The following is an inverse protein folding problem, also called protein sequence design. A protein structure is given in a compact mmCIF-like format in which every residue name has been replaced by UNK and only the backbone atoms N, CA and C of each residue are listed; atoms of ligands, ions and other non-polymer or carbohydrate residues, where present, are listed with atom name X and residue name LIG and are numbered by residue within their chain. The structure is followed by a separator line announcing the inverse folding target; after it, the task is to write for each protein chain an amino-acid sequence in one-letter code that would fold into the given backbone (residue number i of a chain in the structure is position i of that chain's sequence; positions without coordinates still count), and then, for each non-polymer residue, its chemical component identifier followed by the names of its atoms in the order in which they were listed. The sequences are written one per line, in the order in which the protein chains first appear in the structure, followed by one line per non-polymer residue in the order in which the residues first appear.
data_IF_457170694997
#
_entry.id   IF_457170694997
#
_cell.length_a   1.000
_cell.length_b   1.000
_cell.length_c   1.000
_cell.angle_alpha   90.00
_cell.angle_beta   90.00
_cell.angle_gamma   90.00
#
_symmetry.space_group_name_H-M   'P 1'
#
loop_
_entity.id
_entity.type
_entity.pdbx_description
1 polymer ?
#
# COMPACT_ATOMS: atom_id res chain seq x y z
N UNK A 1 32.95 5.15 -3.56
CA UNK A 1 32.88 6.43 -4.61
C UNK A 1 31.43 5.56 -5.35
N UNK A 2 30.35 6.27 -4.66
CA UNK A 2 29.07 5.78 -5.71
C UNK A 2 28.79 6.21 -6.85
N UNK A 3 28.20 4.97 -8.02
CA UNK A 3 28.70 5.78 -9.87
C UNK A 3 27.47 7.06 -9.67
N UNK A 4 27.54 7.68 -10.11
CA UNK A 4 26.48 9.35 -10.38
C UNK A 4 25.30 8.76 -11.19
N UNK A 5 25.55 7.91 -11.71
CA UNK A 5 24.62 7.32 -12.66
C UNK A 5 23.40 6.06 -11.62
N UNK A 6 24.47 5.18 -10.86
CA UNK A 6 23.36 4.91 -9.98
C UNK A 6 22.77 5.80 -8.88
N UNK A 7 23.08 6.68 -8.62
CA UNK A 7 22.66 7.93 -7.81
C UNK A 7 21.02 8.72 -8.39
N UNK A 8 21.40 8.86 -9.68
CA UNK A 8 20.47 9.47 -9.65
C UNK A 8 19.11 8.90 -10.37
N UNK A 9 19.82 7.09 -11.28
CA UNK A 9 18.68 6.18 -11.06
C UNK A 9 17.79 5.60 -9.81
N UNK A 10 18.92 5.65 -8.48
CA UNK A 10 18.05 5.46 -7.04
C UNK A 10 16.59 6.71 -6.83
N UNK A 11 17.25 8.19 -7.36
CA UNK A 11 16.31 9.12 -7.01
C UNK A 11 15.05 8.85 -7.96
N UNK A 12 15.26 8.74 -9.41
CA UNK A 12 14.38 8.80 -10.25
C UNK A 12 13.32 7.76 -10.11
N UNK A 13 13.97 6.43 -9.74
CA UNK A 13 12.78 5.24 -8.97
C UNK A 13 11.94 5.59 -7.67
N UNK A 14 12.59 6.39 -6.49
CA UNK A 14 11.88 6.71 -5.63
C UNK A 14 11.21 7.48 -6.43
N UNK A 15 11.40 8.83 -6.38
CA UNK A 15 10.30 9.86 -6.70
C UNK A 15 9.23 8.83 -7.48
N UNK A 16 9.42 8.56 -8.49
CA UNK A 16 8.70 8.29 -9.67
C UNK A 16 7.61 6.98 -8.90
N UNK A 17 7.96 5.96 -7.77
CA UNK A 17 7.48 5.32 -7.27
C UNK A 17 6.29 6.08 -6.10
N UNK A 18 6.96 6.89 -5.46
CA UNK A 18 5.44 7.65 -4.55
C UNK A 18 5.12 8.37 -5.40
N UNK A 19 5.30 9.07 -6.56
CA UNK A 19 4.24 9.64 -7.66
C UNK A 19 3.24 8.61 -8.27
N UNK A 20 3.70 7.65 -8.37
CA UNK A 20 2.45 6.01 -8.88
C UNK A 20 1.67 5.79 -7.80
N UNK A 21 2.28 5.87 -6.85
CA UNK A 21 1.84 5.34 -5.13
C UNK A 21 0.40 6.34 -5.22
N UNK A 22 0.92 7.86 -5.36
CA UNK A 22 -0.26 8.80 -4.97
C UNK A 22 -1.13 8.66 -6.34
N UNK A 23 -0.79 8.58 -7.41
CA UNK A 23 -2.04 8.30 -8.32
C UNK A 23 -2.70 7.13 -8.35
N UNK A 24 -2.48 5.95 -7.91
CA UNK A 24 -2.86 4.69 -8.02
C UNK A 24 -4.67 4.76 -6.28
N UNK A 25 -3.62 5.39 -4.92
CA UNK A 25 -4.31 5.98 -4.50
C UNK A 25 -5.73 6.79 -4.39
N UNK A 26 -5.59 7.62 -5.50
CA UNK A 26 -6.71 8.46 -5.99
C UNK A 26 -7.61 7.74 -7.05
N UNK A 27 -7.00 7.17 -7.95
CA UNK A 27 -7.96 5.95 -8.97
C UNK A 27 -8.51 5.04 -8.12
N UNK A 28 -7.64 4.33 -6.82
CA UNK A 28 -9.02 3.83 -6.18
C UNK A 28 -9.88 3.86 -5.21
N UNK A 29 -9.54 5.62 -4.91
CA UNK A 29 -10.67 6.33 -4.50
C UNK A 29 -12.16 6.36 -5.33
N UNK A 30 -11.72 6.95 -6.54
CA UNK A 30 -12.77 6.78 -7.19
C UNK A 30 -13.41 5.41 -8.14
N UNK A 31 -12.75 4.39 -7.84
CA UNK A 31 -13.01 3.01 -8.29
C UNK A 31 -13.99 2.65 -6.78
N UNK A 32 -13.53 2.82 -5.75
CA UNK A 32 -14.57 2.39 -4.71
C UNK A 32 -15.83 3.12 -4.62
N UNK A 33 -15.68 4.69 -4.90
CA UNK A 33 -17.18 5.29 -5.13
C UNK A 33 -17.83 4.82 -5.98
N UNK A 34 -17.25 4.68 -7.41
CA UNK A 34 -17.77 3.87 -8.44
C UNK A 34 -18.64 2.36 -7.96
N UNK A 35 -17.44 1.64 -7.10
CA UNK A 35 -17.99 0.51 -6.94
C UNK A 35 -19.53 0.78 -5.60
N UNK A 36 -19.87 1.42 -4.60
CA UNK A 36 -20.48 1.95 -3.65
C UNK A 36 -21.80 2.08 -4.52
N UNK A 37 -21.93 3.38 -5.44
CA UNK A 37 -22.90 3.47 -6.50
C UNK A 37 -23.75 2.31 -7.27
N UNK A 38 -22.67 1.35 -7.38
CA UNK A 38 -23.41 0.18 -8.28
C UNK A 38 -23.50 -0.71 -7.36
N UNK A 39 -23.31 -0.60 -6.19
CA UNK A 39 -24.04 -2.02 -5.06
C UNK A 39 -25.38 -0.81 -4.20
N UNK A 40 -25.38 0.19 -4.39
CA UNK A 40 -26.49 0.12 -4.07
C UNK A 40 -27.53 0.69 -5.28
N UNK A 41 -26.98 0.74 -6.25
CA UNK A 41 -27.85 0.02 -7.70
C UNK A 41 -28.39 -1.04 -8.04
N UNK A 42 -27.69 -2.33 -6.89
CA UNK A 42 -28.17 -3.78 -7.46
C UNK A 42 -27.31 -3.83 -8.47
N UNK A 43 -26.61 -3.33 -9.48
CA UNK A 43 -25.71 -3.55 -10.47
C UNK A 43 -24.55 -4.77 -9.85
N UNK A 44 -24.38 -5.56 -10.04
CA UNK A 44 -23.84 -6.41 -9.34
C UNK A 44 -22.62 -7.27 -10.13
N UNK A 45 -22.96 -7.02 -11.63
CA UNK A 45 -21.88 -6.93 -12.66
C UNK A 45 -21.04 -5.97 -12.94
N UNK A 46 -21.53 -4.75 -12.76
CA UNK A 46 -20.56 -3.53 -12.86
C UNK A 46 -20.00 -3.30 -11.66
N UNK A 47 -20.88 -3.79 -10.37
CA UNK A 47 -19.63 -3.80 -9.20
C UNK A 47 -18.84 -4.94 -9.15
N UNK A 48 -18.71 -6.27 -9.67
CA UNK A 48 -17.63 -6.89 -10.24
C UNK A 48 -16.38 -6.34 -10.77
N UNK A 49 -17.01 -6.04 -11.88
CA UNK A 49 -16.06 -5.03 -12.77
C UNK A 49 -15.15 -4.28 -12.09
N UNK A 50 -15.56 -3.42 -11.29
CA UNK A 50 -15.14 -2.27 -10.26
C UNK A 50 -14.50 -3.24 -8.83
N UNK A 51 -14.44 -4.00 -8.64
CA UNK A 51 -13.71 -4.85 -7.96
C UNK A 51 -12.55 -5.55 -8.49
N UNK A 52 -12.66 -6.03 -9.47
CA UNK A 52 -11.83 -6.44 -10.32
C UNK A 52 -10.63 -5.41 -11.28
N UNK A 53 -11.21 -4.34 -11.26
CA UNK A 53 -10.33 -3.10 -11.69
C UNK A 53 -9.54 -2.64 -10.51
N UNK A 54 -10.50 -2.89 -9.56
CA UNK A 54 -9.27 -2.58 -7.93
C UNK A 54 -8.09 -3.46 -7.89
N UNK A 55 -8.52 -4.77 -7.98
CA UNK A 55 -7.44 -5.94 -8.06
C UNK A 55 -6.48 -5.55 -8.62
N UNK A 56 -6.69 -5.59 -10.03
CA UNK A 56 -4.90 -5.10 -10.85
C UNK A 56 -4.82 -3.49 -10.48
N UNK A 57 -5.04 -2.78 -9.99
CA UNK A 57 -4.49 -1.66 -9.50
C UNK A 57 -3.81 -2.06 -8.34
N UNK A 58 -4.38 -3.03 -7.44
CA UNK A 58 -3.19 -3.82 -6.04
C UNK A 58 -1.91 -4.42 -6.89
N UNK A 59 -2.40 -5.08 -7.68
CA UNK A 59 -0.67 -6.15 -8.49
C UNK A 59 0.29 -4.58 -8.87
N UNK A 60 -0.50 -3.13 -9.54
CA UNK A 60 0.28 -2.68 -10.26
C UNK A 60 1.15 -1.88 -9.03
N UNK A 61 0.35 -1.62 -8.01
CA UNK A 61 1.04 -1.11 -6.63
C UNK A 61 2.22 -1.77 -6.22
N UNK A 62 2.14 -3.21 -6.40
CA UNK A 62 3.12 -4.18 -5.69
C UNK A 62 4.01 -4.31 -6.51
N UNK A 63 4.25 -4.22 -8.11
CA UNK A 63 4.67 -3.89 -8.89
C UNK A 63 5.70 -3.15 -8.62
N UNK A 64 5.10 -1.78 -8.56
CA UNK A 64 5.62 -0.32 -8.58
C UNK A 64 6.73 -0.26 -7.26
N UNK A 65 5.97 -1.04 -6.23
CA UNK A 65 7.11 -0.94 -4.42
C UNK A 65 8.29 -1.74 -5.62
N UNK A 66 8.43 -2.79 -5.81
CA UNK A 66 9.77 -3.52 -6.25
C UNK A 66 10.60 -2.95 -6.75
N UNK A 67 9.59 -1.87 -7.81
CA UNK A 67 10.70 -0.95 -8.96
C UNK A 67 11.04 0.37 -8.15
N UNK A 68 10.37 1.01 -7.27
CA UNK A 68 10.76 1.72 -6.31
C UNK A 68 12.04 1.48 -5.38
N UNK A 69 12.10 0.53 -5.19
CA UNK A 69 13.45 -0.39 -4.12
C UNK A 69 14.56 -0.90 -4.96
N UNK A 70 14.51 -0.39 -6.28
CA UNK A 70 15.39 -1.23 -7.34
C UNK A 70 16.80 -0.59 -7.44
N UNK A 71 17.21 -0.33 -6.51
CA UNK A 71 18.73 0.41 -6.35
C UNK A 71 19.53 -0.54 -4.88
N UNK A 72 20.79 -0.09 -4.91
CA UNK A 72 21.48 -0.64 -4.24
C UNK A 72 21.05 -0.23 -2.46
N UNK A 73 21.86 -0.77 -1.44
CA UNK A 73 22.30 -0.24 0.02
C UNK A 73 22.30 1.31 0.17
N UNK A 74 23.67 1.15 -1.16
CA UNK A 74 24.77 1.71 -0.62
C UNK A 74 24.06 3.33 -1.55
N UNK A 75 23.23 2.97 -2.39
CA UNK A 75 22.69 3.96 -2.89
C UNK A 75 21.19 5.09 -2.06
N UNK A 76 20.58 3.47 -1.05
CA UNK A 76 19.74 4.18 -0.52
C UNK A 76 20.47 5.02 0.99
N UNK A 77 21.23 4.53 1.65
CA UNK A 77 21.80 4.97 2.84
C UNK A 77 22.53 6.48 2.53
N UNK A 78 23.59 6.75 1.03
CA UNK A 78 23.69 7.36 0.52
C UNK A 78 23.36 9.06 0.12
N UNK A 79 21.83 8.31 -0.31
CA UNK A 79 21.33 9.63 -0.85
C UNK A 79 19.83 9.57 -0.87
N UNK A 80 19.27 8.57 -0.97
CA UNK A 80 17.55 8.15 -0.40
C UNK A 80 17.68 8.87 1.27
N UNK A 81 17.75 8.19 1.95
CA UNK A 81 17.60 8.04 3.43
C UNK A 81 18.05 9.58 4.13
N UNK A 82 19.08 10.04 3.67
CA UNK A 82 19.69 11.32 4.02
C UNK A 82 17.90 12.32 3.84
N UNK A 83 17.68 12.08 1.99
CA UNK A 83 16.79 12.99 1.58
C UNK A 83 14.95 12.96 1.97
N UNK A 84 15.10 11.50 2.40
CA UNK A 84 13.56 11.20 2.93
C UNK A 84 13.62 12.02 4.14
N UNK A 85 14.85 11.69 5.40
CA UNK A 85 14.60 12.34 6.36
C UNK A 85 14.36 14.15 6.37
N UNK A 86 15.18 14.61 5.91
CA UNK A 86 15.03 16.04 5.37
C UNK A 86 13.34 16.18 4.77
N UNK A 87 12.77 15.37 4.24
CA UNK A 87 11.53 15.61 3.95
C UNK A 87 10.68 15.26 5.24
N UNK A 88 10.98 14.47 5.94
CA UNK A 88 10.63 13.97 7.03
C UNK A 88 9.00 14.26 7.33
N UNK A 89 8.65 15.39 7.83
CA UNK A 89 7.41 16.23 8.08
C UNK A 89 6.33 15.37 7.15
N UNK A 90 6.76 15.89 5.32
CA UNK A 90 5.75 14.64 4.12
C UNK A 90 6.55 13.51 3.79
N UNK A 91 7.10 13.03 4.42
CA UNK A 91 7.46 11.93 4.16
C UNK A 91 6.91 10.43 4.47
N UNK A 92 6.41 11.00 5.94
CA UNK A 92 5.36 9.75 6.97
C UNK A 92 4.06 10.11 5.75
N UNK A 93 3.28 8.79 5.16
CA UNK A 93 2.37 8.73 4.61
C UNK A 93 0.75 9.52 5.29
N UNK A 94 1.22 10.02 6.54
CA UNK A 94 0.40 10.78 6.88
C UNK A 94 -0.03 12.31 5.87
N UNK A 95 0.75 13.03 5.32
CA UNK A 95 0.57 13.68 4.45
C UNK A 95 -0.29 13.58 3.38
N UNK A 96 -0.29 12.17 3.01
CA UNK A 96 -1.06 11.50 1.93
C UNK A 96 -2.84 11.65 2.38
N UNK A 97 -2.91 12.88 2.89
CA UNK A 97 -4.88 13.16 3.18
C UNK A 97 -5.63 12.41 2.55
N UNK A 98 -5.46 11.82 0.91
CA UNK A 98 -5.76 10.95 0.33
C UNK A 98 -5.74 9.37 0.48
N UNK A 99 -4.76 9.18 1.24
CA UNK A 99 -4.58 7.36 1.05
C UNK A 99 -5.28 7.37 3.07
N UNK A 100 -5.16 8.25 3.78
CA UNK A 100 -5.82 7.92 5.15
C UNK A 100 -7.63 8.66 4.70
N UNK A 101 -7.80 9.32 4.03
CA UNK A 101 -9.51 9.15 3.19
C UNK A 101 -9.36 8.07 2.71
N UNK A 102 -8.55 8.06 2.03
CA UNK A 102 -9.38 6.27 1.10
C UNK A 102 -9.19 4.96 2.50
N UNK A 103 -8.29 5.17 3.33
CA UNK A 103 -8.24 4.18 4.25
C UNK A 103 -9.53 4.53 5.23
N UNK A 104 -9.86 5.42 6.02
CA UNK A 104 -10.79 5.59 7.29
C UNK A 104 -12.26 5.92 6.59
N UNK A 105 -12.12 6.25 5.26
CA UNK A 105 -13.75 6.64 4.72
C UNK A 105 -13.41 5.48 3.71
N UNK A 106 -13.03 5.39 2.52
CA UNK A 106 -13.84 4.79 1.61
C UNK A 106 -13.50 3.38 1.62
N UNK A 107 -12.56 2.46 2.41
CA UNK A 107 -12.57 1.55 2.29
C UNK A 107 -13.43 0.55 3.27
N UNK A 108 -13.34 1.58 4.78
CA UNK A 108 -14.22 1.90 5.27
C UNK A 108 -16.14 1.55 5.51
N UNK A 109 -16.57 2.33 4.23
CA UNK A 109 -18.02 2.49 3.69
C UNK A 109 -18.16 1.07 3.16
N UNK A 110 -16.91 0.21 2.38
CA UNK A 110 -17.21 -0.54 1.80
C UNK A 110 -17.33 -2.23 2.65
N UNK A 111 -17.20 -1.70 4.09
CA UNK A 111 -16.75 -3.21 4.83
C UNK A 111 -18.00 -3.84 4.94
N UNK A 112 -19.01 -3.25 4.80
CA UNK A 112 -20.30 -4.14 4.82
C UNK A 112 -20.27 -5.47 3.39
N UNK A 113 -20.20 -5.03 2.63
CA UNK A 113 -19.96 -5.58 0.91
C UNK A 113 -18.54 -6.15 1.52
N UNK A 114 -17.38 -5.96 1.72
CA UNK A 114 -16.51 -6.73 1.67
C UNK A 114 -16.29 -7.85 2.44
N UNK A 115 -17.28 -8.12 3.99
CA UNK A 115 -17.19 -8.89 4.99
C UNK A 115 -18.45 -9.62 4.56
N UNK A 116 -19.28 -9.46 4.35
CA UNK A 116 -20.48 -10.10 3.58
C UNK A 116 -21.30 -10.22 2.07
N UNK A 117 -20.04 -10.55 0.90
CA UNK A 117 -20.33 -10.29 -0.44
C UNK A 117 -21.25 -11.47 -0.92
N UNK A 118 -22.36 -10.57 -1.61
CA UNK A 118 -23.25 -11.36 -2.53
C UNK A 118 -22.34 -12.70 -3.42
N UNK A 119 -23.08 -13.91 -3.65
CA UNK A 119 -22.16 -15.25 -4.42
C UNK A 119 -21.63 -14.64 -5.47
N UNK A 120 -22.28 -14.10 -6.55
CA UNK A 120 -21.83 -13.40 -7.61
C UNK A 120 -20.33 -12.79 -7.33
N UNK A 121 -19.99 -11.90 -6.73
CA UNK A 121 -19.32 -10.73 -5.66
C UNK A 121 -18.17 -11.48 -5.38
N UNK A 122 -17.72 -13.21 -4.65
CA UNK A 122 -17.48 -13.51 -3.92
C UNK A 122 -15.66 -13.63 -4.34
N UNK A 123 -16.03 -14.67 -5.90
CA UNK A 123 -14.10 -14.71 -5.98
C UNK A 123 -13.29 -13.54 -6.23
N UNK A 124 -14.71 -12.02 -6.83
CA UNK A 124 -13.54 -10.72 -7.40
C UNK A 124 -13.40 -10.58 -6.30
N UNK A 125 -14.31 -10.40 -5.06
CA UNK A 125 -13.69 -9.94 -3.46
C UNK A 125 -12.57 -10.69 -3.00
N UNK A 126 -12.34 -12.17 -3.11
CA UNK A 126 -11.42 -13.33 -2.52
C UNK A 126 -10.23 -12.54 -3.92
N UNK A 127 -10.08 -12.11 -4.73
CA UNK A 127 -9.10 -11.76 -5.53
C UNK A 127 -8.30 -10.13 -4.76
N UNK A 128 -9.58 -9.62 -4.76
CA UNK A 128 -9.35 -8.28 -4.33
C UNK A 128 -8.45 -8.36 -2.88
N UNK A 129 -8.75 -9.36 -1.83
CA UNK A 129 -8.23 -9.50 -0.70
C UNK A 129 -6.82 -9.90 -0.86
N UNK A 130 -6.82 -11.00 -1.96
CA UNK A 130 -5.41 -11.91 -2.07
C UNK A 130 -4.34 -10.56 -2.70
N UNK A 131 -4.70 -9.70 -3.94
CA UNK A 131 -3.72 -8.57 -4.07
C UNK A 131 -3.86 -7.36 -3.04
N UNK A 132 -4.92 -7.65 -2.19
CA UNK A 132 -4.03 -6.26 -1.36
C UNK A 132 -3.46 -7.04 0.14
N UNK A 133 -3.10 -8.45 0.24
CA UNK A 133 -2.55 -8.91 0.70
C UNK A 133 -0.67 -8.74 0.33
N UNK A 134 -0.99 -9.35 -1.17
CA UNK A 134 0.86 -9.24 -1.44
C UNK A 134 1.23 -7.59 -1.57
N UNK A 135 -0.15 -6.80 -1.96
CA UNK A 135 0.62 -4.88 -2.17
C UNK A 135 1.20 -5.16 -0.66
N UNK A 136 0.98 -5.64 0.54
CA UNK A 136 1.44 -5.03 1.86
C UNK A 136 2.98 -5.72 1.89
N UNK A 137 2.71 -7.36 1.29
CA UNK A 137 4.03 -8.04 1.33
C UNK A 137 5.05 -7.32 0.71
N UNK A 138 4.84 -7.05 -0.76
CA UNK A 138 5.39 -6.30 -1.51
C UNK A 138 6.27 -4.74 -0.85
N UNK A 139 5.33 -4.28 -0.22
CA UNK A 139 5.79 -3.01 0.62
C UNK A 139 6.94 -3.02 1.11
N UNK A 140 6.87 -4.08 2.66
CA UNK A 140 7.30 -5.09 3.42
C UNK A 140 8.65 -5.56 3.05
N UNK A 141 8.72 -6.07 1.47
CA UNK A 141 9.62 -6.24 1.10
C UNK A 141 10.80 -4.85 0.76
N UNK A 142 10.53 -4.23 0.57
CA UNK A 142 11.24 -2.91 -0.07
C UNK A 142 11.99 -2.43 1.55
N UNK A 143 10.91 -2.78 2.89
CA UNK A 143 11.48 -2.07 3.95
C UNK A 143 12.17 -2.74 4.29
N UNK A 144 12.08 -4.35 4.27
CA UNK A 144 13.66 -5.25 4.92
C UNK A 144 14.44 -5.30 3.78
N UNK A 145 14.73 -4.88 2.83
CA UNK A 145 16.14 -4.88 1.45
C UNK A 145 16.49 -3.67 2.62
N UNK A 146 15.57 -2.87 2.81
CA UNK A 146 17.01 -1.17 3.34
C UNK A 146 17.10 -1.33 5.00
N UNK A 147 15.81 -2.03 5.71
CA UNK A 147 16.39 -2.24 6.76
C UNK A 147 18.10 -3.34 7.21
N UNK A 148 18.50 -1.88 7.47
CA UNK A 148 19.87 -2.71 8.33
C UNK A 148 19.15 -2.84 9.89
N UNK A 149 18.09 -3.34 10.37
CA UNK A 149 17.85 -2.35 11.77
C UNK A 149 17.35 -1.06 12.16
N UNK A 150 17.36 -0.48 11.16
CA UNK A 150 17.10 0.94 11.72
C UNK A 150 15.63 1.12 12.21
N UNK A 151 15.45 2.19 13.24
CA UNK A 151 14.23 2.34 13.42
C UNK A 151 13.29 3.00 12.20
N UNK A 152 11.86 2.98 12.35
CA UNK A 152 10.92 3.17 11.36
C UNK A 152 10.98 4.93 11.40
N UNK A 153 10.92 5.64 10.78
CA UNK A 153 11.30 7.12 9.91
C UNK A 153 9.70 7.62 10.54
N UNK A 154 8.85 6.96 10.68
CA UNK A 154 7.42 7.35 11.06
C UNK A 154 7.00 7.62 12.44
N UNK A 155 8.32 7.17 13.72
CA UNK A 155 8.21 7.18 14.98
C UNK A 155 9.40 8.12 15.35
N UNK A 156 10.17 8.33 14.58
CA UNK A 156 11.71 8.67 15.21
C UNK A 156 12.55 8.28 15.88
N UNK A 157 13.43 8.60 16.54
CA UNK A 157 14.89 8.02 17.02
C UNK A 157 14.29 6.89 18.63
N UNK A 158 12.97 7.04 18.99
CA UNK A 158 11.93 6.55 20.07
C UNK A 158 11.07 5.16 19.38
N UNK A 159 11.73 4.72 18.17
CA UNK A 159 10.63 3.96 17.74
C UNK A 159 10.98 2.40 17.92
N UNK A 160 10.34 1.65 18.92
CA UNK A 160 10.57 0.46 19.19
C UNK A 160 10.29 -0.77 17.84
N UNK A 161 9.69 -0.36 17.25
CA UNK A 161 9.51 -1.46 16.15
C UNK A 161 10.14 -0.79 14.34
N UNK A 162 10.16 -1.75 13.93
CA UNK A 162 11.33 -1.43 11.91
C UNK A 162 9.82 -1.17 11.40
N UNK A 163 9.88 -0.27 10.09
CA UNK A 163 8.98 -0.26 9.42
C UNK A 163 8.43 -1.15 8.78
N UNK A 164 9.10 -2.42 8.69
CA UNK A 164 8.60 -3.58 8.56
C UNK A 164 7.57 -4.41 9.48
N UNK A 165 8.35 -4.42 10.57
CA UNK A 165 6.86 -4.83 11.70
C UNK A 165 5.32 -3.53 11.78
N UNK A 166 5.56 -2.39 11.22
CA UNK A 166 4.58 -1.71 11.71
C UNK A 166 3.70 -1.79 10.02
N UNK A 167 4.48 -1.88 8.97
CA UNK A 167 3.85 -2.52 7.63
C UNK A 167 2.85 -3.96 7.53
N UNK A 168 3.08 -4.89 8.45
CA UNK A 168 2.88 -5.97 8.96
C UNK A 168 2.03 -5.28 10.41
N UNK A 169 1.56 -4.63 10.86
CA UNK A 169 0.60 -3.95 12.05
C UNK A 169 -0.62 -3.56 10.96
N UNK A 170 -0.22 -2.90 10.10
CA UNK A 170 -0.82 -2.11 9.02
C UNK A 170 -2.21 -2.95 8.57
N UNK A 171 -1.09 -4.09 7.81
CA UNK A 171 -1.75 -5.46 6.72
C UNK A 171 -2.70 -5.61 7.54
N UNK A 172 -2.37 -6.52 9.07
CA UNK A 172 -3.34 -7.11 9.44
C UNK A 172 -4.70 -6.22 9.94
N UNK A 173 -4.48 -4.99 10.22
CA UNK A 173 -5.69 -3.90 10.69
C UNK A 173 -6.42 -3.90 9.20
N UNK A 174 -6.22 -3.45 8.61
CA UNK A 174 -6.72 -3.24 7.09
C UNK A 174 -7.06 -5.06 6.46
N UNK A 175 -6.94 -5.76 6.70
CA UNK A 175 -7.38 -6.80 6.07
C UNK A 175 -8.92 -7.54 7.05
N UNK A 176 -8.62 -6.78 7.94
CA UNK A 176 -9.58 -7.06 8.78
C UNK A 176 -10.92 -6.08 8.87
N UNK A 177 -10.58 -4.99 8.01
CA UNK A 177 -11.87 -4.22 7.01
C UNK A 177 -12.29 -4.26 5.92
N UNK A 178 -11.33 -5.32 5.15
CA UNK A 178 -11.67 -6.64 4.32
C UNK A 178 -12.53 -7.65 4.19
N UNK A 179 -13.00 -7.80 5.81
CA UNK A 179 -13.93 -8.70 6.29
C UNK A 179 -12.53 -10.31 6.56
N UNK A 180 -11.63 -10.25 5.99
CA UNK A 180 -10.78 -10.97 6.42
C UNK A 180 -9.78 -11.16 7.66
N UNK A 181 -11.15 -12.71 8.58
CA UNK A 181 -10.69 -12.77 9.86
C UNK A 181 -9.31 -13.57 9.36
N UNK A 182 -8.14 -13.12 10.66
CA UNK A 182 -6.88 -14.10 10.88
C UNK A 182 -7.71 -15.29 11.93
N UNK A 183 -7.13 -16.70 11.28
CA UNK A 183 -6.72 -17.80 12.61
C UNK A 183 -6.31 -16.96 13.57
N UNK A 184 -6.55 -17.47 15.14
CA UNK A 184 -5.13 -16.86 15.82
C UNK A 184 -4.55 -17.72 16.00
N UNK A 185 -3.51 -16.77 15.62
CA UNK A 185 -2.03 -17.24 15.67
C UNK A 185 -1.30 -18.01 14.82
N UNK A 186 -0.63 -17.39 14.26
CA UNK A 186 0.55 -17.53 13.42
C UNK A 186 1.90 -16.80 14.16
N UNK A 187 2.41 -17.46 14.99
CA UNK A 187 3.83 -17.19 15.12
C UNK A 187 4.91 -17.35 14.68
#
# INVERSE_FOLDING_TARGET
MLDMKELDQARQRWQVGHHLFFAYVQSLILICDKLQRQVDAGDLSAARASIEEATYLMWGISVSFKLTGGFSQAAYDGYVRPNMFEASEGFSGMWAQDHDFLVKKTIRQLKPLFANPPNELALAVQNFRQAFAIMYDSHKYVCDKFEGGQPSLLMGEAAQKTAAEMIDTFKRNRLLLLGVNQPPGGS
#
